data_IF_118236333603
#
_entry.id   IF_118236333603
#
_cell.length_a   1.000
_cell.length_b   1.000
_cell.length_c   1.000
_cell.angle_alpha   90.00
_cell.angle_beta   90.00
_cell.angle_gamma   90.00
#
_symmetry.space_group_name_H-M   'P 1'
#
loop_
_entity.id
_entity.type
_entity.pdbx_description
1 polymer ?
#
# COMPACT_ATOMS: atom_id res chain seq x y z
N UNK A 1 -28.78 -13.22 -43.45
CA UNK A 1 -28.42 -12.47 -42.42
C UNK A 1 -27.94 -12.76 -41.19
N UNK A 2 -26.34 -12.46 -41.29
CA UNK A 2 -25.46 -13.09 -41.02
C UNK A 2 -25.07 -12.24 -39.12
N UNK A 3 -25.62 -12.79 -38.03
CA UNK A 3 -25.40 -11.72 -36.80
C UNK A 3 -23.97 -11.89 -36.70
N UNK A 4 -23.36 -10.44 -36.62
CA UNK A 4 -21.85 -10.23 -36.20
C UNK A 4 -21.97 -10.15 -35.04
N UNK A 5 -21.61 -11.10 -34.13
CA UNK A 5 -21.71 -11.27 -32.65
C UNK A 5 -20.26 -9.78 -32.66
N UNK A 6 -20.49 -8.92 -31.65
CA UNK A 6 -19.35 -8.04 -31.55
C UNK A 6 -18.65 -8.47 -30.33
N UNK A 7 -17.69 -9.09 -30.62
CA UNK A 7 -16.62 -9.39 -29.61
C UNK A 7 -15.89 -8.10 -29.07
N UNK A 8 -16.38 -7.71 -27.78
CA UNK A 8 -16.24 -6.61 -27.23
C UNK A 8 -14.81 -7.08 -26.70
N UNK A 9 -13.64 -6.83 -27.44
CA UNK A 9 -11.91 -6.83 -26.74
C UNK A 9 -12.25 -5.43 -25.62
N UNK A 10 -12.55 -6.31 -24.58
CA UNK A 10 -12.01 -5.63 -23.24
C UNK A 10 -10.27 -5.29 -23.48
N UNK A 11 -9.87 -4.12 -23.79
CA UNK A 11 -8.93 -3.59 -24.31
C UNK A 11 -8.42 -4.04 -22.06
N UNK A 12 -7.44 -4.83 -22.13
CA UNK A 12 -7.19 -5.23 -20.92
C UNK A 12 -6.00 -3.68 -20.78
N UNK A 13 -6.46 -2.78 -19.63
CA UNK A 13 -5.10 -1.05 -19.70
C UNK A 13 -4.31 -2.04 -19.49
N UNK A 14 -2.93 -1.76 -20.36
CA UNK A 14 -1.25 -2.01 -19.36
C UNK A 14 -0.75 -1.67 -18.49
N UNK A 15 -0.68 -2.54 -17.90
CA UNK A 15 -0.29 -1.81 -16.50
C UNK A 15 0.86 -0.81 -16.53
N UNK A 16 1.81 0.44 -16.53
CA UNK A 16 2.90 0.86 -16.13
C UNK A 16 3.68 0.16 -16.11
N UNK A 17 4.86 0.26 -16.88
CA UNK A 17 6.47 -0.38 -16.48
C UNK A 17 6.84 -0.07 -15.05
N UNK A 18 6.63 1.17 -14.50
CA UNK A 18 6.96 1.79 -13.63
C UNK A 18 6.07 1.16 -12.28
N UNK A 19 5.18 0.56 -12.42
CA UNK A 19 4.11 -0.40 -11.62
C UNK A 19 5.45 -1.29 -10.98
N UNK A 20 5.59 -1.82 -9.98
CA UNK A 20 6.16 -2.56 -9.31
C UNK A 20 5.37 -3.62 -8.55
N UNK A 21 4.39 -3.67 -7.95
CA UNK A 21 3.31 -4.21 -7.26
C UNK A 21 1.97 -3.84 -7.47
N UNK A 22 1.04 -4.52 -7.92
CA UNK A 22 -0.25 -4.26 -8.08
C UNK A 22 -1.08 -5.37 -7.58
N UNK A 23 -1.55 -5.10 -6.42
CA UNK A 23 -2.64 -5.95 -5.71
C UNK A 23 -4.10 -6.08 -5.58
N UNK A 24 -4.41 -6.24 -6.47
CA UNK A 24 -6.40 -5.16 -6.59
C UNK A 24 -7.41 -6.34 -5.46
N UNK A 25 -6.82 -7.01 -4.54
CA UNK A 25 -7.77 -7.47 -3.90
C UNK A 25 -9.39 -7.55 -4.04
N UNK A 26 -9.81 -8.01 -5.36
CA UNK A 26 -10.67 -9.01 -5.92
C UNK A 26 -11.07 -10.22 -5.62
N UNK A 27 -12.00 -10.24 -5.58
CA UNK A 27 -12.76 -11.96 -5.93
C UNK A 27 -12.16 -12.46 -6.86
N UNK A 28 -11.95 -12.04 -8.07
CA UNK A 28 -11.08 -12.65 -9.41
C UNK A 28 -9.53 -13.03 -9.05
N UNK A 29 -8.82 -11.77 -8.48
CA UNK A 29 -7.54 -11.52 -8.40
C UNK A 29 -6.58 -12.57 -7.13
N UNK A 30 -7.79 -11.87 -6.40
CA UNK A 30 -7.29 -12.70 -4.71
C UNK A 30 -6.16 -12.14 -4.07
N UNK A 31 -5.19 -12.85 -4.10
CA UNK A 31 -3.78 -12.45 -3.13
C UNK A 31 -3.10 -12.18 -4.24
N UNK A 32 -3.12 -12.23 -5.54
CA UNK A 32 -1.95 -12.69 -6.48
C UNK A 32 -1.26 -10.67 -6.98
N UNK A 33 -0.22 -10.70 -7.05
CA UNK A 33 0.18 -9.75 -7.81
C UNK A 33 0.45 -9.48 -9.15
N UNK A 34 -0.87 -8.45 -9.66
CA UNK A 34 -0.66 -8.83 -11.23
C UNK A 34 0.33 -7.84 -11.83
N UNK A 35 0.87 -7.54 -11.35
CA UNK A 35 1.96 -7.28 -12.15
C UNK A 35 3.53 -7.35 -12.21
N UNK A 36 3.98 -8.09 -11.36
CA UNK A 36 5.25 -8.87 -11.47
C UNK A 36 5.10 -10.27 -10.85
N UNK A 37 3.93 -10.60 -10.45
CA UNK A 37 3.10 -12.06 -9.64
C UNK A 37 4.73 -12.47 -8.53
N UNK A 38 5.02 -11.91 -7.36
CA UNK A 38 5.90 -11.65 -6.34
C UNK A 38 5.19 -13.19 -5.84
N UNK A 39 5.94 -13.95 -5.10
CA UNK A 39 5.55 -14.88 -4.47
C UNK A 39 4.80 -13.79 -2.84
N UNK A 40 3.48 -14.42 -2.40
CA UNK A 40 2.65 -13.95 -1.59
C UNK A 40 2.53 -15.14 -0.15
N UNK A 41 3.01 -14.64 0.43
CA UNK A 41 2.92 -15.40 2.00
C UNK A 41 1.68 -15.00 2.78
N UNK A 42 0.91 -16.14 2.76
CA UNK A 42 -0.82 -15.99 3.83
C UNK A 42 -0.06 -16.03 4.91
N UNK A 43 -0.47 -15.21 5.87
CA UNK A 43 -0.51 -15.90 7.15
C UNK A 43 -1.42 -15.64 8.10
N UNK A 44 -2.17 -16.53 9.08
CA UNK A 44 -3.64 -16.79 9.15
C UNK A 44 -4.41 -17.06 8.37
N UNK A 45 -5.96 -16.80 8.55
CA UNK A 45 -6.98 -16.92 7.34
C UNK A 45 -7.31 -15.29 6.84
N UNK A 46 -6.38 -14.52 6.25
CA UNK A 46 -7.18 -13.21 5.93
C UNK A 46 -8.33 -13.52 4.41
N UNK A 47 -8.98 -12.82 4.34
CA UNK A 47 -10.16 -12.88 3.09
C UNK A 47 -10.15 -11.86 2.36
N UNK A 48 -10.83 -12.28 1.26
CA UNK A 48 -11.23 -11.27 -0.01
C UNK A 48 -12.82 -11.39 0.18
N UNK A 49 -13.35 -10.18 1.50
CA UNK A 49 -14.74 -9.78 1.61
C UNK A 49 -15.63 -9.10 0.73
N UNK A 50 -16.67 -9.42 0.46
CA UNK A 50 -17.58 -8.37 -0.65
C UNK A 50 -18.38 -7.61 0.81
N UNK A 51 -17.80 -7.67 1.46
CA UNK A 51 -19.51 -6.43 2.26
C UNK A 51 -18.59 -5.55 2.22
N UNK A 52 -17.39 -5.02 1.88
CA UNK A 52 -17.00 -3.47 1.39
C UNK A 52 -15.85 -3.87 0.03
N UNK A 53 -16.23 -3.16 -0.93
CA UNK A 53 -15.16 -2.77 -2.31
C UNK A 53 -15.02 -1.21 -2.30
N UNK A 54 -13.94 -0.71 -2.96
CA UNK A 54 -13.58 0.06 -3.56
C UNK A 54 -13.85 0.13 -4.95
N UNK A 55 -13.17 -1.33 -5.64
CA UNK A 55 -13.06 -1.20 -7.25
C UNK A 55 -13.42 -2.60 -6.96
N UNK A 56 -14.12 -3.09 -8.44
CA UNK A 56 -14.42 -4.34 -8.93
C UNK A 56 -15.26 -4.92 -7.60
N UNK A 57 -14.73 -6.16 -7.32
CA UNK A 57 -15.82 -7.45 -6.57
C UNK A 57 -14.51 -7.48 -5.12
N UNK A 58 -14.90 -6.86 -4.17
CA UNK A 58 -14.25 -7.59 -2.79
C UNK A 58 -13.28 -6.59 -2.37
N UNK A 59 -12.74 -6.95 -1.53
CA UNK A 59 -11.20 -6.09 -1.00
C UNK A 59 -10.80 -6.90 0.25
N UNK A 60 -9.35 -7.30 0.33
CA UNK A 60 -8.71 -7.32 1.69
C UNK A 60 -9.10 -7.24 2.88
N UNK A 61 -9.78 -8.31 3.81
CA UNK A 61 -10.25 -8.18 5.27
C UNK A 61 -9.20 -8.06 6.06
N UNK A 62 -8.51 -7.50 6.83
CA UNK A 62 -7.80 -7.67 7.71
C UNK A 62 -8.45 -7.50 9.31
N UNK A 63 -8.81 -8.31 9.74
CA UNK A 63 -9.36 -8.47 11.15
C UNK A 63 -9.22 -8.62 12.29
N UNK A 64 -7.61 -9.47 12.63
CA UNK A 64 -7.05 -9.93 13.43
C UNK A 64 -5.65 -9.48 13.28
N UNK A 65 -4.51 -9.96 14.71
CA UNK A 65 -3.39 -9.71 14.78
C UNK A 65 -2.52 -10.68 13.77
N UNK A 66 -3.43 -11.91 13.78
CA UNK A 66 -2.51 -13.29 13.52
C UNK A 66 -3.09 -12.70 11.58
N UNK A 67 -3.65 -12.40 10.74
CA UNK A 67 -4.23 -12.27 9.43
C UNK A 67 -3.60 -11.19 8.80
N UNK A 68 -2.74 -11.59 7.69
CA UNK A 68 -1.95 -10.66 7.18
C UNK A 68 -1.37 -11.12 5.47
N UNK A 69 -0.79 -10.37 4.97
CA UNK A 69 0.05 -10.75 4.05
C UNK A 69 1.34 -10.54 3.96
N UNK A 70 2.59 -10.67 3.76
CA UNK A 70 3.63 -10.89 3.68
C UNK A 70 4.47 -10.94 1.84
N UNK A 71 4.62 -10.08 1.39
CA UNK A 71 6.03 -10.37 0.38
C UNK A 71 7.34 -10.27 0.70
N UNK A 72 7.73 -11.61 0.36
CA UNK A 72 9.08 -11.43 1.08
C UNK A 72 10.02 -10.59 0.25
N UNK A 73 11.62 -10.59 0.95
CA UNK A 73 12.62 -9.27 0.41
C UNK A 73 12.75 -9.56 -0.95
N UNK A 74 12.49 -8.91 -2.23
CA UNK A 74 12.88 -8.99 -3.40
C UNK A 74 13.73 -7.27 -3.56
N UNK A 75 14.60 -7.53 -4.88
CA UNK A 75 14.95 -6.18 -5.26
C UNK A 75 13.79 -5.18 -5.51
N UNK A 76 12.73 -5.57 -5.75
CA UNK A 76 11.64 -4.59 -6.09
C UNK A 76 11.54 -4.02 -4.56
N UNK A 77 11.37 -3.84 -3.91
CA UNK A 77 10.91 -3.63 -2.32
C UNK A 77 12.65 -3.21 -1.58
N UNK A 78 13.00 -3.20 -2.18
CA UNK A 78 14.25 -1.84 -1.78
C UNK A 78 14.45 -1.13 -1.68
N UNK A 79 13.79 -0.32 -0.82
CA UNK A 79 13.87 1.17 -1.13
C UNK A 79 15.09 1.93 -0.39
N UNK A 80 16.12 1.15 -0.33
CA UNK A 80 17.59 1.71 0.22
C UNK A 80 18.30 2.67 -0.82
N UNK A 81 18.70 3.73 -0.15
CA UNK A 81 19.28 4.80 -1.20
C UNK A 81 18.24 6.50 -1.38
N UNK A 82 18.16 6.90 -2.67
CA UNK A 82 17.89 7.97 -3.05
C UNK A 82 16.64 7.25 -4.23
N UNK A 83 16.53 6.37 -3.94
CA UNK A 83 15.21 5.21 -4.69
C UNK A 83 13.82 6.80 -4.79
N UNK A 84 13.16 6.73 -5.88
CA UNK A 84 12.33 7.30 -6.38
C UNK A 84 10.74 6.34 -5.99
N UNK A 85 9.51 6.53 -5.31
CA UNK A 85 8.94 5.86 -5.17
C UNK A 85 7.45 6.40 -4.68
N UNK A 86 6.69 5.54 -5.01
CA UNK A 86 4.76 5.58 -4.65
C UNK A 86 4.82 4.68 -4.22
N UNK A 87 4.03 4.61 -2.99
CA UNK A 87 2.90 3.06 -2.37
C UNK A 87 1.79 3.81 -2.68
N UNK A 88 0.64 3.52 -2.84
CA UNK A 88 -0.63 3.66 -2.79
C UNK A 88 -1.37 2.53 -2.32
N UNK A 89 -2.56 2.68 -1.84
CA UNK A 89 -3.53 2.32 -1.64
C UNK A 89 -5.15 2.57 -1.54
N UNK A 90 -6.16 2.22 -1.33
CA UNK A 90 -7.23 2.10 -0.76
C UNK A 90 -7.94 1.13 0.81
N UNK A 91 -7.99 2.19 1.43
CA UNK A 91 -8.73 1.74 2.84
C UNK A 91 -9.80 1.80 3.12
N UNK A 92 -10.71 1.31 4.20
CA UNK A 92 -12.11 1.30 4.77
C UNK A 92 -11.72 0.77 6.25
N UNK A 93 -11.95 1.57 7.00
CA UNK A 93 -12.07 1.02 8.63
C UNK A 93 -12.98 1.77 9.53
N UNK A 94 -13.72 1.27 10.41
CA UNK A 94 -14.70 1.53 11.27
C UNK A 94 -13.99 2.26 12.60
N UNK A 95 -13.01 1.83 12.85
CA UNK A 95 -12.26 1.99 14.14
C UNK A 95 -10.31 2.26 14.35
N UNK A 96 -10.30 2.77 15.09
CA UNK A 96 -8.84 2.99 15.26
C UNK A 96 -7.65 1.92 16.17
N UNK A 97 -8.68 0.73 16.35
CA UNK A 97 -7.90 0.37 17.15
C UNK A 97 -6.98 -1.58 15.99
N UNK A 98 -5.62 -1.15 16.63
CA UNK A 98 -4.75 -1.36 15.58
C UNK A 98 -4.20 -0.53 14.74
N UNK A 99 -2.91 -0.05 14.35
CA UNK A 99 -2.69 0.84 13.57
C UNK A 99 -2.04 0.67 12.15
N UNK A 100 -1.61 -0.60 12.03
CA UNK A 100 -0.54 -0.78 10.87
C UNK A 100 -1.28 -1.37 9.58
N UNK A 101 -1.31 -0.53 8.58
CA UNK A 101 -2.03 -1.07 6.73
C UNK A 101 -0.89 -1.14 6.29
N UNK A 102 0.27 -1.03 6.33
CA UNK A 102 1.54 -1.61 5.49
C UNK A 102 2.94 -1.03 6.54
N UNK A 103 3.67 -2.67 6.38
CA UNK A 103 5.12 -1.92 7.31
C UNK A 103 5.93 -3.21 6.46
N UNK A 104 7.18 -2.68 6.42
CA UNK A 104 8.50 -2.93 6.19
C UNK A 104 9.59 -3.72 7.38
N UNK A 105 8.49 -3.54 8.78
CA UNK A 105 9.73 -3.32 9.77
C UNK A 105 9.95 -5.00 10.18
N UNK A 106 10.83 -5.17 10.93
CA UNK A 106 10.83 -6.87 11.75
C UNK A 106 11.56 -6.39 13.09
N UNK A 107 11.45 -7.43 13.74
CA UNK A 107 11.03 -7.21 15.36
C UNK A 107 12.79 -6.79 16.07
N UNK A 108 13.96 -6.22 15.04
CA UNK A 108 15.43 -6.10 15.21
C UNK A 108 16.19 -5.09 14.39
N UNK A 109 14.78 -4.65 13.70
CA UNK A 109 15.60 -3.06 12.77
C UNK A 109 14.26 -2.45 12.74
N UNK A 110 14.39 -1.21 12.95
CA UNK A 110 13.56 0.06 12.16
C UNK A 110 13.74 0.35 10.65
N UNK A 111 13.01 -0.13 10.51
CA UNK A 111 12.44 -0.57 9.09
C UNK A 111 12.39 0.56 8.03
N UNK A 112 12.21 0.84 7.10
CA UNK A 112 12.10 1.90 6.08
C UNK A 112 10.59 2.95 6.64
N UNK A 113 9.35 2.20 6.30
CA UNK A 113 8.27 3.07 6.93
C UNK A 113 7.18 2.02 7.24
N UNK A 114 6.08 2.50 8.06
CA UNK A 114 4.73 1.77 7.94
C UNK A 114 3.76 2.75 7.87
N UNK A 115 3.13 2.96 7.44
CA UNK A 115 1.84 3.04 6.81
C UNK A 115 0.48 3.30 8.12
N UNK A 116 0.15 3.52 8.93
CA UNK A 116 -0.42 3.67 9.69
C UNK A 116 -1.88 4.30 9.15
N UNK A 117 -3.11 4.13 10.53
CA UNK A 117 -4.69 4.48 10.34
C UNK A 117 -4.22 6.28 10.92
N UNK A 118 -3.32 6.33 12.24
CA UNK A 118 -3.53 7.95 12.66
C UNK A 118 -2.69 8.32 12.25
N UNK A 119 -1.25 8.03 11.65
CA UNK A 119 0.22 8.27 11.75
C UNK A 119 0.87 7.20 11.30
N UNK A 120 1.73 7.94 10.07
CA UNK A 120 2.56 7.00 9.79
C UNK A 120 4.27 7.40 10.10
N UNK A 121 5.15 6.29 9.71
CA UNK A 121 5.95 6.33 10.51
C UNK A 121 7.77 6.02 9.93
N UNK A 122 8.57 7.16 9.61
CA UNK A 122 9.36 6.51 8.84
C UNK A 122 10.70 6.75 9.60
N UNK A 123 11.53 5.59 9.49
CA UNK A 123 12.57 4.90 9.93
C UNK A 123 13.89 5.64 9.92
N UNK A 124 14.76 5.95 10.57
CA UNK A 124 16.07 6.29 10.40
C UNK A 124 16.91 5.62 11.35
N UNK A 125 17.51 4.83 10.03
CA UNK A 125 18.50 3.48 10.63
C UNK A 125 20.04 4.17 11.08
N UNK A 126 20.16 5.30 11.27
CA UNK A 126 21.51 6.14 11.95
C UNK A 126 20.92 6.60 13.44
N UNK A 127 19.84 6.50 13.22
CA UNK A 127 19.24 7.26 14.73
C UNK A 127 18.05 6.48 15.55
N UNK A 128 18.14 5.38 15.14
CA UNK A 128 16.36 4.37 15.94
C UNK A 128 15.71 5.50 15.89
N UNK A 129 15.15 6.33 15.27
CA UNK A 129 14.47 7.08 15.76
C UNK A 129 13.10 6.87 14.29
N UNK A 130 11.74 7.51 14.71
CA UNK A 130 11.04 7.61 13.89
C UNK A 130 10.74 9.01 13.26
N UNK A 131 10.19 9.51 12.05
CA UNK A 131 9.35 10.37 12.31
C UNK A 131 8.31 10.36 12.09
N UNK A 132 7.01 11.34 12.65
CA UNK A 132 5.93 10.87 12.03
C UNK A 132 5.19 11.73 11.52
N UNK A 133 4.23 11.71 9.93
CA UNK A 133 3.59 11.95 9.35
C UNK A 133 2.27 12.08 9.64
N UNK A 134 1.79 12.11 10.45
CA UNK A 134 0.55 12.81 10.91
C UNK A 134 -0.63 12.72 10.11
N UNK A 135 -1.02 11.61 9.67
CA UNK A 135 -2.16 11.77 8.67
C UNK A 135 -3.33 10.80 9.84
N UNK A 136 -4.56 11.00 10.07
CA UNK A 136 -5.80 10.52 10.24
C UNK A 136 -6.59 9.75 8.72
N UNK A 137 -6.65 8.57 9.06
CA UNK A 137 -7.65 8.17 7.73
C UNK A 137 -8.97 8.42 7.77
N UNK A 138 -9.87 9.17 7.43
CA UNK A 138 -11.64 9.06 8.27
C UNK A 138 -11.62 7.56 8.13
N UNK A 139 -12.89 8.12 9.52
CA UNK A 139 -13.49 5.94 9.12
C UNK A 139 -14.57 6.17 8.68
N UNK A 140 -15.38 5.05 8.57
CA UNK A 140 -16.49 4.80 7.94
C UNK A 140 -16.77 5.05 6.34
N UNK A 141 -15.45 5.51 5.63
CA UNK A 141 -15.11 5.15 4.10
C UNK A 141 -13.99 5.21 3.32
N UNK A 142 -14.51 4.96 2.04
CA UNK A 142 -12.67 4.79 1.73
C UNK A 142 -11.98 6.00 1.49
N UNK A 143 -10.81 6.04 2.05
CA UNK A 143 -9.79 6.73 1.53
C UNK A 143 -8.82 6.36 0.80
N UNK A 144 -7.96 6.76 -0.19
CA UNK A 144 -6.69 6.59 -0.78
C UNK A 144 -5.67 7.10 0.28
N UNK A 145 -4.74 6.40 0.26
CA UNK A 145 -3.37 7.04 0.97
C UNK A 145 -2.31 6.53 -0.02
N UNK A 146 -1.33 7.45 0.19
CA UNK A 146 -0.33 7.42 -0.67
C UNK A 146 0.66 8.10 -0.10
N UNK A 147 1.91 7.85 0.38
CA UNK A 147 3.40 7.80 0.43
C UNK A 147 4.49 7.72 -0.62
N UNK A 148 4.60 9.12 -1.06
CA UNK A 148 5.99 9.34 -1.88
C UNK A 148 6.78 10.10 -1.63
N UNK A 149 8.09 9.28 -2.06
CA UNK A 149 9.32 9.72 -1.80
C UNK A 149 9.86 10.15 -3.12
N UNK A 150 10.16 11.22 -3.39
CA UNK A 150 11.05 12.17 -3.93
C UNK A 150 12.23 11.68 -4.81
N UNK A 151 13.08 11.45 -3.92
CA UNK A 151 14.69 11.03 -3.83
C UNK A 151 15.02 12.18 -2.87
N UNK A 152 14.54 13.11 -2.18
CA UNK A 152 14.76 13.87 -1.04
C UNK A 152 14.03 13.67 -0.54
N UNK A 153 12.31 14.01 -0.30
CA UNK A 153 11.89 14.25 0.68
C UNK A 153 10.44 13.25 0.46
N UNK A 154 9.58 12.81 1.60
CA UNK A 154 8.89 11.84 1.84
C UNK A 154 7.15 12.71 2.66
N UNK A 155 6.08 12.30 1.55
CA UNK A 155 4.56 13.13 1.42
C UNK A 155 4.03 11.73 1.58
N UNK A 156 3.11 12.56 2.35
CA UNK A 156 2.00 11.55 2.54
C UNK A 156 0.74 12.22 2.20
N UNK A 157 -0.11 11.66 1.10
CA UNK A 157 -1.70 12.18 0.93
C UNK A 157 -2.55 11.16 1.53
N UNK A 158 -3.60 11.90 2.19
CA UNK A 158 -4.86 11.15 2.40
C UNK A 158 -5.88 12.03 1.41
N UNK A 159 -6.65 11.30 0.67
CA UNK A 159 -7.66 11.86 -0.63
C UNK A 159 -6.96 12.46 -0.86
N UNK A 160 -5.59 12.50 -1.81
CA UNK A 160 -5.06 13.19 -2.40
C UNK A 160 -4.49 15.00 -2.14
N UNK A 161 -4.92 15.01 -0.46
CA UNK A 161 -4.33 16.32 0.45
C UNK A 161 -3.22 15.71 0.61
N UNK A 162 -2.04 16.82 0.42
CA UNK A 162 -0.55 16.30 1.34
C UNK A 162 -1.09 16.62 2.74
N UNK A 163 -1.42 15.48 3.58
CA UNK A 163 -0.98 15.78 5.24
C UNK A 163 0.46 15.79 5.72
N UNK A 164 0.04 16.46 7.13
CA UNK A 164 1.52 16.53 7.81
C UNK A 164 2.57 17.26 7.34
N UNK A 165 3.48 17.01 7.91
CA UNK A 165 4.78 17.80 7.05
C UNK A 165 5.90 17.18 6.01
N UNK A 166 6.56 17.76 5.65
CA UNK A 166 7.27 17.25 4.49
C UNK A 166 8.69 17.14 4.88
N UNK A 167 9.51 15.63 4.89
CA UNK A 167 10.13 15.26 5.64
C UNK A 167 11.56 14.80 5.09
N UNK A 168 12.30 16.11 4.73
CA UNK A 168 13.35 15.16 4.34
C UNK A 168 14.45 13.93 4.80
N UNK A 169 14.29 13.04 3.95
CA UNK A 169 14.99 11.89 4.61
C UNK A 169 16.72 11.69 4.15
N UNK A 170 17.49 11.70 4.91
CA UNK A 170 18.95 11.03 4.57
C UNK A 170 18.26 9.67 4.07
N UNK A 171 19.41 8.97 3.14
CA UNK A 171 19.19 8.03 2.32
C UNK A 171 18.95 6.36 3.19
N UNK A 172 17.80 6.08 3.19
CA UNK A 172 17.34 4.88 4.02
C UNK A 172 18.61 3.41 3.78
N UNK A 173 18.41 3.07 4.35
CA UNK A 173 19.25 2.15 4.94
C UNK A 173 19.31 0.90 3.91
N UNK A 174 20.17 0.00 3.48
CA UNK A 174 20.10 -1.21 2.54
C UNK A 174 19.18 -2.02 3.75
N UNK A 175 18.01 -2.43 2.93
CA UNK A 175 17.60 -3.63 3.96
C UNK A 175 16.45 -4.23 2.79
N UNK A 176 17.06 -5.48 2.78
CA UNK A 176 16.40 -6.53 2.33
C UNK A 176 14.85 -7.24 2.96
N UNK A 177 14.12 -6.32 3.20
CA UNK A 177 13.03 -6.50 4.12
C UNK A 177 11.72 -6.92 3.20
N UNK A 178 10.94 -7.79 4.01
CA UNK A 178 9.75 -7.82 3.31
C UNK A 178 8.99 -6.62 3.54
N UNK A 179 7.83 -6.40 2.67
CA UNK A 179 6.54 -5.99 3.28
C UNK A 179 5.31 -6.93 3.76
N UNK A 180 4.65 -6.25 4.95
CA UNK A 180 3.36 -7.00 5.54
C UNK A 180 2.66 -5.54 5.24
N UNK A 181 1.26 -6.76 4.78
CA UNK A 181 0.14 -6.28 4.54
C UNK A 181 -0.97 -6.33 5.79
N UNK A 182 -1.33 -4.99 6.37
CA UNK A 182 -2.50 -5.48 7.35
C UNK A 182 -1.64 -6.00 8.68
N UNK A 183 0.09 -5.91 8.87
CA UNK A 183 0.55 -6.15 10.52
C UNK A 183 1.70 -5.24 10.29
N UNK A 184 1.73 -5.41 11.79
CA UNK A 184 3.13 -5.15 12.13
C UNK A 184 3.51 -5.56 13.75
N UNK A 185 4.69 -5.74 13.88
CA UNK A 185 5.15 -6.36 15.49
C UNK A 185 4.30 -5.49 16.30
N UNK A 186 4.42 -4.44 16.41
CA UNK A 186 3.46 -3.20 17.22
C UNK A 186 1.88 -3.32 17.17
N UNK A 187 1.29 -3.86 16.12
CA UNK A 187 -0.46 -4.27 16.54
C UNK A 187 -0.51 -4.15 14.53
N UNK A 188 -1.66 -4.51 14.20
CA UNK A 188 -2.14 -4.65 12.76
C UNK A 188 -3.78 -3.95 12.66
N UNK A 189 -3.41 -3.54 11.42
CA UNK A 189 -5.03 -3.06 11.19
C UNK A 189 -6.28 -4.10 11.60
N UNK A 190 -7.26 -3.34 11.12
CA UNK A 190 -8.33 -3.72 10.96
C UNK A 190 -9.29 -3.03 10.19
N UNK A 191 -9.57 -3.90 9.22
CA UNK A 191 -10.32 -2.97 7.89
C UNK A 191 -10.07 -3.39 6.49
N UNK A 192 -10.65 -2.69 5.85
CA UNK A 192 -10.26 -3.94 4.21
C UNK A 192 -9.39 -2.98 3.53
N UNK A 193 -8.44 -3.24 2.51
CA UNK A 193 -7.29 -2.55 1.67
C UNK A 193 -7.83 -3.02 0.71
N UNK A 194 -8.07 -2.41 -0.54
CA UNK A 194 -8.05 -2.42 -2.05
C UNK A 194 -7.28 -2.03 -2.64
N UNK A 195 -6.86 -2.22 -3.91
CA UNK A 195 -5.87 -1.47 -4.68
C UNK A 195 -4.94 -0.82 -4.43
N UNK A 196 -3.60 -2.03 -4.07
CA UNK A 196 -2.61 -1.57 -3.46
C UNK A 196 -1.46 -1.56 -4.52
N UNK A 197 -1.08 -0.41 -4.91
CA UNK A 197 -0.26 -0.20 -6.17
C UNK A 197 2.04 0.09 -5.30
N UNK A 198 2.61 -0.17 -5.82
CA UNK A 198 3.73 0.48 -5.73
C UNK A 198 4.34 0.85 -6.90
N UNK A 199 4.72 1.62 -7.33
CA UNK A 199 5.65 2.23 -8.67
C UNK A 199 6.88 2.94 -8.16
N UNK A 200 7.77 2.38 -9.04
CA UNK A 200 9.19 3.22 -8.99
C UNK A 200 9.48 4.76 -9.58
N UNK A 201 8.48 5.55 -9.30
CA UNK A 201 8.35 6.67 -9.71
C UNK A 201 7.60 7.82 -8.93
N UNK A 202 7.69 9.15 -8.74
CA UNK A 202 7.10 10.03 -7.73
C UNK A 202 5.71 10.32 -8.54
N UNK A 203 4.57 9.49 -8.23
CA UNK A 203 3.40 9.66 -9.19
C UNK A 203 2.47 11.11 -8.80
N UNK A 204 2.91 11.10 -7.38
CA UNK A 204 2.53 12.93 -7.24
C UNK A 204 3.39 13.49 -6.68
N UNK A 205 3.50 15.18 -6.88
CA UNK A 205 4.23 15.95 -6.83
C UNK A 205 3.76 17.09 -5.89
N UNK A 206 2.36 17.29 -5.94
CA UNK A 206 1.57 18.17 -5.24
C UNK A 206 0.21 17.61 -4.97
N UNK A 207 -0.87 18.35 -4.37
CA UNK A 207 -2.15 17.62 -4.30
C UNK A 207 -2.96 17.09 -5.54
N UNK A 208 -4.13 16.22 -5.43
CA UNK A 208 -4.09 15.60 -6.76
C UNK A 208 -5.68 14.93 -6.46
N UNK A 209 -6.36 14.45 -7.23
CA UNK A 209 -7.67 13.88 -7.40
C UNK A 209 -7.64 12.15 -7.08
N UNK A 210 -7.87 11.53 -6.04
CA UNK A 210 -7.82 10.15 -6.03
C UNK A 210 -8.10 9.52 -7.33
N UNK A 211 -7.62 8.48 -7.95
CA UNK A 211 -8.08 7.72 -9.01
C UNK A 211 -9.64 6.83 -8.71
N UNK A 212 -10.49 7.28 -9.68
CA UNK A 212 -11.97 7.11 -10.03
C UNK A 212 -11.92 5.76 -10.36
N UNK A 213 -10.57 4.97 -11.00
CA UNK A 213 -11.22 3.65 -11.10
C UNK A 213 -9.71 2.67 -10.54
N UNK A 214 -9.62 1.61 -11.14
CA UNK A 214 -8.48 0.81 -10.51
C UNK A 214 -7.30 1.14 -11.56
N UNK A 215 -6.51 0.95 -10.51
CA UNK A 215 -4.66 0.77 -11.20
C UNK A 215 -4.59 0.40 -12.07
#
# INVERSE_FOLDING_TARGET
MMLINPFVFAHAIAIPASTKILMPFTTTSGFTDVANNHAITVVGSPTISTAQSKFGAGALLVDTTTNYLRIAATPTLNFSGNKVFTIELWVYTTTYTGDTILSTRNASVYSPFLIGQQRSLIGNASLDTWTFLNAAIPLNQWAHVALVFDGTNIKEYVDGVKTGATVTHPSWPSSNNFLNIGYDVSGSFAGYINDLRISDVAVYTANFTPPTSPF
#
